data_IF_995807931951
#
_entry.id   IF_995807931951
#
_cell.length_a   1.000
_cell.length_b   1.000
_cell.length_c   1.000
_cell.angle_alpha   90.00
_cell.angle_beta   90.00
_cell.angle_gamma   90.00
#
_symmetry.space_group_name_H-M   'P 1'
#
loop_
_entity.id
_entity.type
_entity.pdbx_description
1 polymer ?
#
# COMPACT_ATOMS: atom_id res chain seq x y z
N UNK A 1 -3.49 16.07 2.45
CA UNK A 1 -4.37 16.69 3.45
C UNK A 1 -4.46 15.21 4.15
N UNK A 2 -4.63 15.87 5.94
CA UNK A 2 -4.49 15.14 6.47
C UNK A 2 -6.13 14.61 6.95
N UNK A 3 -6.61 13.60 8.11
CA UNK A 3 -7.60 12.86 7.81
C UNK A 3 -8.35 13.94 8.94
N UNK A 4 -7.94 14.68 10.21
CA UNK A 4 -8.48 15.05 11.21
C UNK A 4 -8.72 16.24 9.94
N UNK A 5 -8.69 17.16 9.08
CA UNK A 5 -8.90 18.54 8.68
C UNK A 5 -10.22 18.67 8.50
N UNK A 6 -10.45 20.09 8.24
CA UNK A 6 -12.08 20.20 7.46
C UNK A 6 -11.78 20.26 6.08
N UNK A 7 -10.70 19.97 5.04
CA UNK A 7 -10.78 20.08 3.53
C UNK A 7 -11.08 18.51 3.71
N UNK A 8 -10.56 17.60 4.62
CA UNK A 8 -11.07 16.24 4.16
C UNK A 8 -12.24 16.03 4.30
N UNK A 9 -13.23 16.71 4.96
CA UNK A 9 -14.52 16.58 5.91
C UNK A 9 -14.85 16.86 4.51
N UNK A 10 -15.16 18.34 4.02
CA UNK A 10 -15.50 18.39 2.17
C UNK A 10 -15.53 17.79 1.47
N UNK A 11 -14.05 16.97 1.33
CA UNK A 11 -13.61 16.18 0.20
C UNK A 11 -14.68 14.67 0.28
N UNK A 12 -14.62 14.47 1.45
CA UNK A 12 -15.37 13.31 1.75
C UNK A 12 -16.68 13.50 0.99
N UNK A 13 -17.73 14.64 1.64
CA UNK A 13 -19.01 14.57 1.50
C UNK A 13 -18.98 14.91 -0.16
N UNK A 14 -18.48 15.56 -0.70
CA UNK A 14 -18.19 15.81 -2.26
C UNK A 14 -18.15 14.04 -2.94
N UNK A 15 -17.32 13.32 -2.66
CA UNK A 15 -16.90 11.63 -2.90
C UNK A 15 -18.36 11.14 -2.14
N UNK A 16 -18.71 10.98 -1.33
CA UNK A 16 -20.11 10.79 -0.73
C UNK A 16 -20.81 11.25 -1.58
N UNK A 17 -21.43 12.04 -2.10
CA UNK A 17 -22.63 12.84 -2.87
C UNK A 17 -22.53 12.09 -4.01
N UNK A 18 -21.58 12.11 -4.89
CA UNK A 18 -21.35 11.73 -6.11
C UNK A 18 -21.55 10.33 -5.99
N UNK A 19 -20.92 9.63 -5.19
CA UNK A 19 -21.23 7.94 -4.69
C UNK A 19 -22.32 7.67 -4.94
N UNK A 20 -23.52 8.43 -3.89
CA UNK A 20 -24.65 7.68 -3.40
C UNK A 20 -25.28 8.23 -4.60
N UNK A 21 -25.74 9.11 -5.26
CA UNK A 21 -26.65 10.25 -5.33
C UNK A 21 -26.57 9.66 -7.51
N UNK A 22 -25.45 10.44 -7.95
CA UNK A 22 -25.68 9.90 -9.36
C UNK A 22 -24.72 8.40 -10.06
N UNK A 23 -23.95 7.55 -8.94
CA UNK A 23 -23.23 6.41 -9.82
C UNK A 23 -24.35 4.80 -8.72
N UNK A 24 -25.41 5.35 -7.78
CA UNK A 24 -26.07 4.45 -7.17
C UNK A 24 -26.21 3.46 -7.58
N UNK A 25 -26.09 3.01 -9.27
CA UNK A 25 -26.77 1.61 -9.85
C UNK A 25 -25.54 1.20 -10.76
N UNK A 26 -24.41 2.23 -10.85
CA UNK A 26 -23.41 2.06 -11.90
C UNK A 26 -22.41 1.45 -11.01
N UNK A 27 -22.07 0.26 -10.59
CA UNK A 27 -20.87 -0.32 -9.95
C UNK A 27 -19.56 -0.26 -10.81
N UNK A 28 -19.02 -0.32 -11.93
CA UNK A 28 -18.09 0.08 -12.19
C UNK A 28 -17.73 1.60 -12.42
N UNK A 29 -18.73 2.79 -12.32
CA UNK A 29 -18.19 4.44 -12.37
C UNK A 29 -18.10 4.31 -10.84
N UNK A 30 -19.04 3.87 -9.73
CA UNK A 30 -18.78 4.07 -8.00
C UNK A 30 -16.93 3.91 -7.89
N UNK A 31 -16.64 2.27 -8.32
CA UNK A 31 -15.37 1.64 -8.28
C UNK A 31 -14.23 2.70 -8.59
N UNK A 32 -14.47 3.19 -9.88
CA UNK A 32 -13.56 4.30 -10.79
C UNK A 32 -13.69 5.63 -9.51
N UNK A 33 -14.54 5.66 -9.02
CA UNK A 33 -14.78 7.01 -8.52
C UNK A 33 -13.45 6.77 -6.82
N UNK A 34 -14.19 5.86 -6.31
CA UNK A 34 -13.43 5.54 -5.13
C UNK A 34 -11.81 5.06 -5.55
N UNK A 35 -11.66 4.60 -6.31
CA UNK A 35 -10.13 4.62 -6.52
C UNK A 35 -10.01 5.71 -6.96
N UNK A 36 -10.22 6.69 -7.92
CA UNK A 36 -9.76 8.29 -8.01
C UNK A 36 -9.92 9.11 -7.13
N UNK A 37 -10.72 9.02 -6.20
CA UNK A 37 -10.78 9.43 -5.12
C UNK A 37 -9.27 9.37 -4.18
N UNK A 38 -9.12 7.96 -3.96
CA UNK A 38 -8.18 6.98 -2.50
C UNK A 38 -7.21 8.08 -3.34
N UNK A 39 -6.69 7.98 -4.80
CA UNK A 39 -5.59 8.68 -5.20
C UNK A 39 -5.37 9.62 -5.10
N UNK A 40 -6.10 10.73 -5.30
CA UNK A 40 -6.61 12.14 -5.36
C UNK A 40 -5.95 12.42 -3.50
N UNK A 41 -6.85 11.51 -2.94
CA UNK A 41 -6.26 12.18 -1.37
C UNK A 41 -5.15 11.71 -0.69
N UNK A 42 -4.24 10.34 -1.60
CA UNK A 42 -2.73 10.44 -0.93
C UNK A 42 -1.38 11.17 -2.07
N UNK A 43 -2.29 11.57 -3.41
CA UNK A 43 -1.60 12.96 -3.95
C UNK A 43 -1.80 13.67 -3.24
N UNK A 44 -2.48 14.38 -2.71
CA UNK A 44 -2.74 15.68 -2.23
C UNK A 44 -1.84 15.67 -1.19
N UNK A 45 -2.00 14.55 0.26
CA UNK A 45 -1.51 13.98 0.86
C UNK A 45 0.44 14.67 0.44
N UNK A 46 0.64 13.54 -0.54
CA UNK A 46 2.40 13.07 -1.11
C UNK A 46 2.42 12.57 -2.26
N UNK A 47 2.77 13.68 -3.36
CA UNK A 47 2.41 13.85 -4.47
C UNK A 47 3.82 12.40 -4.80
N UNK A 48 4.56 12.06 -4.18
CA UNK A 48 5.79 10.83 -4.25
C UNK A 48 5.35 9.71 -4.09
N UNK A 49 4.06 9.57 -3.34
CA UNK A 49 3.81 8.37 -2.84
C UNK A 49 2.32 7.52 -3.88
N UNK A 50 2.22 8.77 -4.87
CA UNK A 50 0.96 7.91 -6.35
C UNK A 50 1.86 6.63 -7.19
N UNK A 51 3.73 6.37 -7.49
CA UNK A 51 4.28 5.93 -7.69
C UNK A 51 4.36 4.85 -6.96
N UNK A 52 4.46 5.24 -6.17
CA UNK A 52 4.85 3.79 -4.83
C UNK A 52 3.45 3.22 -4.70
N UNK A 53 1.91 3.73 -4.33
CA UNK A 53 1.14 3.28 -4.64
C UNK A 53 0.49 2.40 -5.91
N UNK A 54 0.70 2.99 -6.67
CA UNK A 54 0.49 2.47 -8.10
C UNK A 54 1.33 1.34 -8.54
N UNK A 55 2.39 0.97 -8.19
CA UNK A 55 3.59 0.10 -8.12
C UNK A 55 3.29 -0.85 -6.98
N UNK A 56 3.06 -1.06 -5.96
CA UNK A 56 2.50 -1.83 -4.84
C UNK A 56 1.21 -2.07 -5.08
N UNK A 57 0.21 -1.82 -6.03
CA UNK A 57 -1.11 -1.88 -6.13
C UNK A 57 -1.16 -3.17 -7.18
N UNK A 58 0.01 -2.71 -8.36
CA UNK A 58 0.30 -3.73 -9.56
C UNK A 58 0.77 -4.81 -9.16
N UNK A 59 1.95 -4.85 -8.55
CA UNK A 59 2.72 -6.28 -7.89
C UNK A 59 1.57 -6.84 -6.70
N UNK A 60 0.34 -6.36 -5.87
CA UNK A 60 -0.11 -7.03 -5.05
C UNK A 60 -1.34 -8.17 -6.06
N UNK A 61 -2.12 -6.96 -6.75
CA UNK A 61 -2.64 -7.56 -7.98
C UNK A 61 -2.36 -8.49 -8.91
N UNK A 62 -0.98 -8.32 -9.40
CA UNK A 62 -0.09 -9.33 -10.17
C UNK A 62 -0.06 -10.86 -9.57
N UNK A 63 0.64 -10.37 -8.38
CA UNK A 63 0.59 -11.75 -7.04
C UNK A 63 -0.53 -12.43 -6.64
N UNK A 64 -1.43 -11.42 -6.56
CA UNK A 64 -2.59 -12.72 -6.07
C UNK A 64 -3.35 -13.27 -7.48
N UNK A 65 -3.32 -12.76 -8.72
CA UNK A 65 -3.81 -13.71 -9.72
C UNK A 65 -2.75 -14.61 -10.28
N UNK A 66 -1.45 -14.28 -10.01
CA UNK A 66 -0.50 -15.40 -10.30
C UNK A 66 -0.81 -16.94 -9.24
N UNK A 67 -0.72 -16.23 -7.72
CA UNK A 67 -0.97 -17.26 -6.84
C UNK A 67 -2.24 -17.79 -7.04
N UNK A 68 -3.39 -17.74 -6.81
CA UNK A 68 -4.32 -18.11 -7.61
C UNK A 68 -4.64 -19.00 -8.67
N UNK A 69 -4.29 -18.97 -9.95
CA UNK A 69 -3.62 -19.70 -10.85
C UNK A 69 -2.67 -21.11 -10.42
N UNK A 70 -1.90 -20.41 -9.26
CA UNK A 70 -0.34 -21.38 -9.13
C UNK A 70 -1.11 -22.61 -8.55
N UNK A 71 -2.13 -22.40 -7.36
CA UNK A 71 -2.77 -23.16 -6.26
C UNK A 71 -3.03 -24.41 -6.83
N UNK A 72 -3.79 -24.39 -8.09
CA UNK A 72 -4.52 -25.32 -8.63
C UNK A 72 -3.47 -26.47 -9.60
N UNK A 73 -2.33 -25.71 -9.73
CA UNK A 73 -1.25 -26.08 -10.10
C UNK A 73 -0.03 -26.25 -10.02
N UNK A 74 0.49 -25.92 -9.32
CA UNK A 74 1.61 -25.96 -8.20
C UNK A 74 1.99 -25.45 -7.12
N UNK A 75 1.01 -26.14 -5.95
CA UNK A 75 0.96 -25.21 -4.68
C UNK A 75 2.22 -24.94 -4.14
N UNK A 76 3.10 -25.33 -4.05
CA UNK A 76 4.78 -25.17 -3.98
C UNK A 76 5.03 -23.68 -4.31
N UNK A 77 4.47 -23.38 -5.68
CA UNK A 77 5.08 -22.24 -6.08
C UNK A 77 4.06 -20.78 -5.76
N UNK A 78 2.62 -21.58 -5.70
CA UNK A 78 1.91 -20.36 -4.80
C UNK A 78 2.47 -20.00 -3.46
N UNK A 79 3.31 -20.94 -2.54
CA UNK A 79 3.62 -20.68 -1.47
C UNK A 79 4.70 -19.72 -1.57
N UNK A 80 5.51 -19.93 -2.44
CA UNK A 80 6.78 -19.42 -3.12
C UNK A 80 6.27 -18.01 -3.14
N UNK A 81 5.18 -17.78 -3.98
CA UNK A 81 4.90 -16.29 -4.29
C UNK A 81 4.18 -15.66 -3.41
N UNK A 82 3.41 -16.16 -2.42
CA UNK A 82 3.40 -15.44 -1.14
C UNK A 82 4.04 -15.53 -0.26
N UNK A 83 4.95 -15.89 0.22
CA UNK A 83 6.38 -15.58 0.50
C UNK A 83 7.11 -14.46 0.56
N UNK A 84 7.01 -14.51 -0.87
CA UNK A 84 7.68 -13.05 -1.80
C UNK A 84 6.70 -11.59 -1.70
N UNK A 85 5.47 -11.82 -2.08
CA UNK A 85 4.17 -10.69 -1.39
C UNK A 85 4.43 -10.50 0.20
N UNK A 86 4.27 -11.31 0.96
CA UNK A 86 4.65 -10.74 2.64
C UNK A 86 5.67 -10.03 2.57
N UNK A 87 7.09 -10.95 1.80
CA UNK A 87 8.60 -10.57 2.03
C UNK A 87 8.64 -8.73 1.85
N UNK A 88 7.60 -8.67 0.40
CA UNK A 88 7.75 -7.47 -0.22
C UNK A 88 7.22 -6.10 0.96
N UNK A 89 5.54 -6.63 1.06
CA UNK A 89 4.96 -5.77 2.28
C UNK A 89 5.86 -5.59 3.21
N UNK A 90 6.18 -6.49 4.00
CA UNK A 90 7.35 -6.04 5.18
C UNK A 90 8.63 -5.29 5.01
N UNK A 91 9.06 -5.62 3.67
CA UNK A 91 10.18 -5.07 3.08
C UNK A 91 9.67 -3.41 3.18
N UNK A 92 8.62 -3.13 2.24
CA UNK A 92 8.03 -1.49 2.30
C UNK A 92 8.13 -0.88 3.99
N UNK A 93 7.08 -1.45 4.52
CA UNK A 93 7.03 -1.05 5.98
C UNK A 93 8.28 -0.97 6.73
N UNK A 94 9.39 -1.99 7.00
CA UNK A 94 10.58 -1.96 7.32
C UNK A 94 11.95 -0.15 6.66
N UNK A 95 11.31 -0.09 5.08
CA UNK A 95 12.26 1.10 4.25
C UNK A 95 11.70 2.04 4.89
N UNK A 96 9.81 2.54 4.88
CA UNK A 96 9.50 3.77 5.01
C UNK A 96 9.21 3.87 6.29
N UNK A 97 9.06 2.79 7.46
CA UNK A 97 8.33 3.40 8.69
C UNK A 97 9.81 3.08 9.80
N UNK A 98 10.89 2.10 9.47
CA UNK A 98 11.79 1.87 10.15
C UNK A 98 12.89 2.48 10.25
N UNK A 99 13.36 2.56 8.69
CA UNK A 99 15.01 3.21 8.18
C UNK A 99 15.32 4.31 8.79
N UNK A 100 14.40 5.36 9.14
CA UNK A 100 15.06 6.65 9.99
C UNK A 100 15.56 6.14 11.19
N UNK A 101 14.55 5.05 12.21
CA UNK A 101 15.18 4.66 13.20
C UNK A 101 16.22 3.82 13.18
N UNK A 102 16.44 2.93 12.27
CA UNK A 102 17.90 2.62 11.92
C UNK A 102 19.33 3.16 11.60
N UNK A 103 18.72 4.06 11.14
CA UNK A 103 19.62 5.14 10.27
C UNK A 103 20.36 5.98 11.56
N UNK A 104 19.62 6.57 12.58
CA UNK A 104 19.78 7.43 13.53
C UNK A 104 20.46 6.29 14.78
N UNK A 105 19.95 5.01 14.82
CA UNK A 105 20.37 4.33 15.96
C UNK A 105 22.50 3.82 15.71
N UNK A 106 22.29 3.72 14.17
CA UNK A 106 23.65 3.18 14.11
C UNK A 106 24.60 4.25 14.07
N UNK A 107 23.83 5.61 13.39
CA UNK A 107 24.57 6.77 13.95
C UNK A 107 24.90 7.14 15.18
N UNK A 108 24.24 7.09 16.25
CA UNK A 108 24.62 7.09 17.38
C UNK A 108 25.79 5.61 17.97
N UNK A 109 25.41 5.23 17.46
CA UNK A 109 26.72 3.68 18.31
C UNK A 109 27.71 3.63 17.23
N UNK A 110 27.90 4.46 16.14
CA UNK A 110 28.98 4.88 15.01
C UNK A 110 29.83 5.86 15.94
N UNK A 111 28.93 6.95 16.05
CA UNK A 111 29.35 8.03 17.28
C UNK A 111 30.28 7.71 18.32
N UNK A 112 29.72 6.44 19.45
CA UNK A 112 30.06 6.00 20.40
C UNK A 112 31.21 5.40 20.10
N UNK A 113 31.73 4.95 18.95
CA UNK A 113 32.99 4.25 18.77
C UNK A 113 33.69 5.47 18.04
N UNK A 114 33.74 6.54 18.24
CA UNK A 114 34.36 7.80 18.02
C UNK A 114 34.81 7.79 16.25
N UNK A 115 33.90 7.37 15.72
CA UNK A 115 33.54 7.33 14.26
C UNK A 115 32.39 8.69 13.91
N UNK A 116 33.01 9.78 13.58
CA UNK A 116 31.95 11.12 13.33
C UNK A 116 31.58 10.96 12.02
N UNK A 117 30.10 10.55 11.39
CA UNK A 117 29.20 10.36 10.18
C UNK A 117 28.06 10.76 10.27
N UNK A 118 27.97 11.95 9.38
CA UNK A 118 27.36 12.99 9.26
C UNK A 118 26.42 12.57 8.33
N UNK A 119 25.19 11.55 8.85
CA UNK A 119 24.07 10.63 8.58
C UNK A 119 22.85 11.73 7.76
N UNK A 120 22.84 13.29 8.46
CA UNK A 120 22.11 13.59 8.55
C UNK A 120 20.98 13.66 7.28
N UNK A 121 21.02 13.20 6.10
CA UNK A 121 20.24 13.73 4.96
C UNK A 121 19.76 12.91 4.50
N UNK A 122 19.20 11.47 5.11
CA UNK A 122 17.92 10.69 4.54
C UNK A 122 16.52 10.61 5.36
N UNK A 123 16.00 11.65 5.18
CA UNK A 123 15.12 11.98 6.26
C UNK A 123 13.97 11.21 5.32
N UNK A 124 13.29 9.52 5.23
CA UNK A 124 12.49 9.35 4.31
C UNK A 124 11.33 9.81 5.46
N UNK A 125 10.27 10.23 3.44
CA UNK A 125 8.92 11.29 4.31
C UNK A 125 8.08 9.81 4.59
N UNK A 126 7.73 9.42 5.45
CA UNK A 126 6.87 8.31 5.93
C UNK A 126 5.16 8.42 5.08
N UNK A 127 4.99 7.74 4.31
CA UNK A 127 3.77 7.93 3.58
C UNK A 127 2.56 7.72 5.01
N UNK A 128 1.51 8.85 4.74
CA UNK A 128 0.33 8.65 5.86
C UNK A 128 0.21 7.34 5.50
N UNK A 129 -0.37 6.18 6.81
CA UNK A 129 -1.49 5.56 6.35
C UNK A 129 -0.52 4.32 5.91
N UNK A 130 0.87 3.71 5.39
CA UNK A 130 1.61 2.69 4.99
C UNK A 130 0.84 1.56 5.74
N UNK A 131 1.09 1.53 6.91
CA UNK A 131 0.48 0.26 7.63
C UNK A 131 -0.32 -0.39 7.47
N UNK A 132 -1.22 0.56 7.42
CA UNK A 132 -2.83 -0.30 6.94
C UNK A 132 -2.99 -0.28 5.77
N UNK A 133 -2.41 0.00 4.46
CA UNK A 133 -2.35 -0.32 3.09
C UNK A 133 -1.89 -1.40 2.66
N UNK A 134 -0.60 -1.97 3.54
CA UNK A 134 0.28 -3.04 3.60
C UNK A 134 0.01 -3.97 4.07
N UNK A 135 -0.52 -3.78 5.72
CA UNK A 135 -1.25 -4.67 6.08
C UNK A 135 -2.65 -6.09 4.97
N UNK A 136 -3.40 -4.98 4.25
CA UNK A 136 -4.24 -5.25 3.62
C UNK A 136 -3.80 -6.32 2.74
N UNK A 137 -2.50 -5.16 1.55
CA UNK A 137 -2.20 -6.28 0.28
C UNK A 137 -1.81 -7.37 1.17
N UNK A 138 -0.78 -7.33 2.54
CA UNK A 138 -0.21 -9.18 2.73
C UNK A 138 -1.67 -9.63 2.77
N UNK A 139 -2.47 -9.28 3.73
CA UNK A 139 -3.53 -10.11 3.83
C UNK A 139 -4.31 -10.69 2.12
N UNK A 140 -4.64 -9.82 1.79
CA UNK A 140 -4.81 -9.70 0.45
C UNK A 140 -4.62 -11.65 -0.37
N UNK A 141 -3.03 -11.04 -0.94
CA UNK A 141 -2.19 -12.47 -0.88
C UNK A 141 -2.21 -13.56 -0.13
N UNK A 142 -2.34 -13.61 1.34
CA UNK A 142 -2.55 -14.90 1.99
C UNK A 142 -3.84 -15.28 2.00
N UNK A 143 -4.90 -14.16 1.75
CA UNK A 143 -6.41 -15.10 1.24
C UNK A 143 -6.54 -15.71 0.29
N UNK A 144 -5.76 -15.45 -1.00
CA UNK A 144 -5.80 -16.01 -2.13
C UNK A 144 -5.27 -17.13 -2.14
N UNK A 145 -3.79 -17.30 -1.20
CA UNK A 145 -3.04 -18.34 -1.28
C UNK A 145 -3.51 -19.58 -0.28
N UNK A 146 -5.01 -19.09 0.59
CA UNK A 146 -5.48 -19.50 1.46
C UNK A 146 -6.87 -20.20 0.41
N UNK A 147 -7.70 -19.56 -0.20
CA UNK A 147 -8.33 -19.83 -1.06
C UNK A 147 -9.73 -19.19 -0.86
N UNK A 148 -9.68 -18.66 0.61
CA UNK A 148 -10.38 -17.61 0.99
C UNK A 148 -11.87 -16.99 0.19
N UNK A 149 -10.36 -16.57 -0.58
CA UNK A 149 -10.93 -15.43 -1.50
C UNK A 149 -10.38 -15.35 -2.83
N UNK A 150 -11.03 -15.26 -4.19
CA UNK A 150 -10.69 -15.26 -5.32
C UNK A 150 -9.63 -14.26 -5.79
N UNK A 151 -8.53 -14.64 -6.35
CA UNK A 151 -8.11 -13.37 -7.06
C UNK A 151 -8.87 -12.05 -7.95
N UNK A 152 -8.67 -11.19 -7.76
CA UNK A 152 -9.26 -10.11 -8.86
C UNK A 152 -8.99 -10.24 -10.11
N UNK A 153 -10.06 -10.45 -10.51
CA UNK A 153 -8.94 -10.28 -12.38
C UNK A 153 -9.54 -8.67 -13.51
N UNK A 154 -10.22 -8.54 -12.37
CA UNK A 154 -11.04 -6.88 -12.98
C UNK A 154 -10.33 -6.26 -12.33
N UNK A 155 -9.59 -4.70 -12.40
CA UNK A 155 -8.74 -3.78 -11.31
C UNK A 155 -10.16 -3.31 -11.23
N UNK A 156 -11.48 -2.78 -11.82
CA UNK A 156 -12.26 -1.89 -11.54
C UNK A 156 -13.53 -2.99 -11.29
N UNK A 157 -13.90 -3.98 -11.69
CA UNK A 157 -15.60 -4.23 -11.50
C UNK A 157 -15.55 -5.33 -10.19
#
# INVERSE_FOLDING_TARGET
>A
MTFNSIQFLIFFLVVFFIYYFPLKEKRKEQNILLLLASYTFYGIANWKMIPLLLLATGTFYSLGILIGKSNQITPKKASLLTALGVCLGVGFLLYFKYLNFFITSFSDLFSSIGLTTNWSTFNIIMPLGISFFTFKLISYVIEVHRQHIEPTTDVVT
#
